data_IF_300648841816
#
_entry.id   IF_300648841816
#
_cell.length_a   1.000
_cell.length_b   1.000
_cell.length_c   1.000
_cell.angle_alpha   90.00
_cell.angle_beta   90.00
_cell.angle_gamma   90.00
#
_symmetry.space_group_name_H-M   'P 1'
#
loop_
_entity.id
_entity.type
_entity.pdbx_description
1 polymer ?
#
# COMPACT_ATOMS: atom_id res chain seq x y z
N UNK A 1 -20.40 8.27 -7.28
CA UNK A 1 -21.22 7.64 -6.31
C UNK A 1 -20.16 7.48 -4.92
N UNK A 2 -21.34 8.70 -3.80
CA UNK A 2 -20.79 8.19 -2.30
C UNK A 2 -21.36 7.01 -1.98
N UNK A 3 -20.90 5.96 -2.49
CA UNK A 3 -21.30 4.69 -1.52
C UNK A 3 -21.33 5.42 -0.21
N UNK A 4 -22.41 4.97 0.65
CA UNK A 4 -22.59 5.55 2.15
C UNK A 4 -21.37 4.82 2.95
N UNK A 5 -20.67 5.37 3.57
CA UNK A 5 -19.55 5.11 3.99
C UNK A 5 -20.02 3.42 4.88
N UNK A 6 -21.19 2.77 5.27
CA UNK A 6 -21.53 2.37 6.10
C UNK A 6 -21.66 0.83 4.67
N UNK A 7 -21.93 1.14 3.79
CA UNK A 7 -22.30 0.10 2.83
C UNK A 7 -20.52 -0.07 2.19
N UNK A 8 -19.51 0.59 2.49
CA UNK A 8 -18.42 0.33 2.16
C UNK A 8 -17.90 -0.32 2.71
N UNK A 9 -17.99 -0.54 4.36
CA UNK A 9 -17.32 -0.95 5.21
C UNK A 9 -18.19 -2.28 5.52
N UNK A 10 -19.36 -2.51 5.36
CA UNK A 10 -20.14 -4.18 5.66
C UNK A 10 -19.95 -4.67 4.06
N UNK A 11 -19.20 -4.14 2.42
CA UNK A 11 -19.13 -4.72 2.40
C UNK A 11 -17.24 -5.25 1.86
N UNK A 12 -16.32 -3.93 2.64
CA UNK A 12 -15.00 -5.01 2.88
C UNK A 12 -15.20 -6.01 3.83
N UNK A 13 -16.07 -5.82 5.05
CA UNK A 13 -15.95 -6.87 6.28
C UNK A 13 -16.74 -8.15 5.65
N UNK A 14 -17.77 -8.07 4.87
CA UNK A 14 -18.50 -9.28 3.79
C UNK A 14 -17.63 -9.80 3.13
N UNK A 15 -16.55 -9.47 2.78
CA UNK A 15 -15.49 -10.24 1.51
C UNK A 15 -14.36 -10.60 2.78
N UNK A 16 -13.78 -10.29 3.46
CA UNK A 16 -13.14 -10.74 5.16
C UNK A 16 -13.56 -12.10 5.40
N UNK A 17 -15.10 -12.06 6.09
CA UNK A 17 -15.73 -13.00 6.29
C UNK A 17 -15.74 -14.28 5.52
N UNK A 18 -16.02 -13.92 4.10
CA UNK A 18 -16.18 -15.29 3.24
C UNK A 18 -14.57 -15.76 2.80
N UNK A 19 -13.51 -15.53 3.04
CA UNK A 19 -12.25 -15.64 3.19
C UNK A 19 -12.24 -16.77 3.68
N UNK A 20 -11.94 -18.49 3.63
CA UNK A 20 -11.29 -20.14 4.18
C UNK A 20 -10.24 -18.92 5.07
N UNK A 21 -9.97 -19.88 6.11
CA UNK A 21 -8.88 -20.07 7.23
C UNK A 21 -7.83 -20.66 6.54
N UNK A 22 -6.81 -20.03 6.79
CA UNK A 22 -5.78 -20.81 6.31
C UNK A 22 -5.44 -20.56 4.40
N UNK A 23 -6.32 -19.68 3.77
CA UNK A 23 -6.56 -19.68 2.20
C UNK A 23 -5.73 -18.66 1.67
N UNK A 24 -5.40 -17.81 2.48
CA UNK A 24 -4.36 -16.68 2.01
C UNK A 24 -3.28 -16.35 3.66
N UNK A 25 -1.69 -15.90 3.19
CA UNK A 25 -1.16 -15.06 4.09
C UNK A 25 -1.17 -13.63 4.55
N UNK A 26 -1.67 -13.01 3.50
CA UNK A 26 -1.82 -11.69 3.23
C UNK A 26 -3.10 -11.00 2.56
N UNK A 27 -3.63 -9.85 3.39
CA UNK A 27 -4.79 -9.49 2.62
C UNK A 27 -4.32 -7.54 2.63
N UNK A 28 -4.44 -6.91 1.86
CA UNK A 28 -4.23 -5.69 1.80
C UNK A 28 -6.06 -4.70 1.29
N UNK A 29 -5.95 -3.94 2.35
CA UNK A 29 -6.88 -2.71 1.94
C UNK A 29 -6.50 -1.58 1.67
N UNK A 30 -7.18 -0.98 0.94
CA UNK A 30 -7.22 0.71 0.59
C UNK A 30 -6.63 1.55 1.40
N UNK A 31 -6.37 2.87 1.14
CA UNK A 31 -6.29 3.75 1.55
C UNK A 31 -7.61 4.33 2.02
N UNK A 32 -7.68 4.95 3.07
CA UNK A 32 -9.07 5.66 4.26
C UNK A 32 -9.89 4.43 3.84
N UNK A 33 -9.56 2.72 4.48
CA UNK A 33 -10.19 1.97 4.14
C UNK A 33 -11.76 1.97 5.82
N UNK A 34 -11.42 2.51 6.77
CA UNK A 34 -12.26 3.08 7.88
C UNK A 34 -12.87 4.01 8.00
N UNK A 35 -12.84 5.22 6.70
CA UNK A 35 -13.34 6.71 6.78
C UNK A 35 -14.25 7.01 5.39
N UNK A 36 -14.38 6.12 4.64
CA UNK A 36 -14.26 6.41 3.04
C UNK A 36 -15.48 7.29 2.81
N UNK A 37 -16.34 8.33 1.90
CA UNK A 37 -17.20 8.86 1.91
C UNK A 37 -17.72 10.36 2.67
N UNK A 38 -16.81 10.47 3.61
CA UNK A 38 -17.19 11.60 4.29
C UNK A 38 -16.89 12.79 3.70
N UNK A 39 -17.98 14.05 3.66
CA UNK A 39 -18.25 14.91 2.85
C UNK A 39 -17.16 16.01 3.62
N UNK A 40 -16.95 16.16 4.73
CA UNK A 40 -16.08 17.12 5.78
C UNK A 40 -15.07 16.52 7.21
N UNK A 41 -14.96 17.97 7.63
CA UNK A 41 -14.21 17.24 8.66
C UNK A 41 -14.15 16.52 9.86
N UNK A 42 -15.99 17.64 9.81
CA UNK A 42 -16.33 17.03 11.35
C UNK A 42 -17.62 15.46 11.26
N UNK A 43 -17.41 15.11 10.14
CA UNK A 43 -18.21 13.89 9.54
C UNK A 43 -16.81 12.76 9.91
N UNK A 44 -15.76 12.75 9.20
CA UNK A 44 -14.83 12.28 9.24
C UNK A 44 -14.74 12.01 10.78
N UNK A 45 -14.70 12.75 11.58
CA UNK A 45 -14.38 13.00 13.14
C UNK A 45 -15.33 12.08 13.88
N UNK A 46 -16.38 11.98 13.40
CA UNK A 46 -17.57 11.48 13.76
C UNK A 46 -17.24 9.84 13.41
N UNK A 47 -16.97 9.82 12.29
CA UNK A 47 -16.58 8.63 12.03
C UNK A 47 -15.45 7.69 12.53
N UNK A 48 -14.85 8.78 13.27
CA UNK A 48 -13.41 7.83 13.71
C UNK A 48 -13.42 8.00 14.98
N UNK A 49 -14.54 8.22 15.77
CA UNK A 49 -15.07 8.33 16.85
C UNK A 49 -16.63 6.95 17.04
N UNK A 50 -16.86 6.02 16.23
CA UNK A 50 -17.90 5.55 15.90
C UNK A 50 -17.45 4.34 15.25
N UNK A 51 -18.36 4.42 14.01
CA UNK A 51 -18.26 3.06 13.39
C UNK A 51 -16.66 2.50 12.89
N UNK A 52 -15.61 4.08 12.72
CA UNK A 52 -14.12 3.25 12.64
C UNK A 52 -14.08 2.13 13.57
N UNK A 53 -13.94 2.40 14.50
CA UNK A 53 -13.48 1.81 15.88
C UNK A 53 -14.16 0.48 15.92
N UNK A 54 -15.56 0.10 15.24
CA UNK A 54 -15.50 -1.21 15.31
C UNK A 54 -15.05 -2.14 14.27
N UNK A 55 -14.78 -1.11 13.11
CA UNK A 55 -14.37 -1.68 11.84
C UNK A 55 -13.14 -2.10 11.95
N UNK A 56 -12.35 -1.62 12.97
CA UNK A 56 -10.57 -1.79 13.27
C UNK A 56 -10.14 -2.59 14.24
N UNK A 57 -11.56 -3.11 15.11
CA UNK A 57 -11.89 -4.59 16.07
C UNK A 57 -12.44 -5.08 15.06
N UNK A 58 -12.02 -5.16 14.00
CA UNK A 58 -12.95 -6.11 12.93
C UNK A 58 -11.51 -6.85 12.13
N UNK A 59 -11.15 -6.14 12.10
CA UNK A 59 -10.08 -6.35 11.03
C UNK A 59 -9.00 -7.15 11.86
N UNK A 60 -8.53 -7.04 13.12
CA UNK A 60 -8.35 -7.54 13.80
C UNK A 60 -8.71 -8.94 14.20
N UNK A 61 -10.09 -8.84 14.23
CA UNK A 61 -10.97 -10.53 14.70
C UNK A 61 -10.26 -11.32 13.40
N UNK A 62 -10.49 -10.52 12.45
CA UNK A 62 -10.27 -11.34 10.53
C UNK A 62 -8.99 -12.14 10.36
N UNK A 63 -8.58 -11.27 10.85
CA UNK A 63 -6.62 -11.95 10.83
C UNK A 63 -6.58 -12.55 12.00
N UNK A 64 -7.24 -12.63 13.01
CA UNK A 64 -7.23 -13.59 13.87
C UNK A 64 -7.90 -14.91 13.21
N UNK A 65 -9.06 -14.95 12.92
CA UNK A 65 -9.67 -15.97 12.01
C UNK A 65 -9.49 -16.48 10.93
N UNK A 66 -8.83 -15.93 10.11
CA UNK A 66 -8.60 -16.40 8.73
C UNK A 66 -6.76 -16.97 9.00
N UNK A 67 -5.94 -16.51 9.89
CA UNK A 67 -4.85 -16.81 10.08
C UNK A 67 -3.70 -15.84 9.53
N UNK A 68 -4.39 -14.83 8.72
CA UNK A 68 -3.57 -13.62 7.70
C UNK A 68 -2.94 -12.83 8.29
N UNK A 69 -1.93 -11.91 7.59
CA UNK A 69 -1.84 -10.44 8.07
C UNK A 69 -3.05 -9.59 7.20
N UNK A 70 -3.35 -8.88 7.94
CA UNK A 70 -4.64 -7.55 7.41
C UNK A 70 -3.31 -6.43 7.06
N UNK A 71 -3.45 -5.53 5.76
CA UNK A 71 -2.77 -4.50 6.23
C UNK A 71 -3.85 -3.52 5.64
N UNK A 72 -4.05 -2.54 6.19
CA UNK A 72 -5.27 -1.22 5.76
C UNK A 72 -4.50 -0.02 5.89
N UNK A 73 -5.24 0.92 4.55
CA UNK A 73 -4.86 2.14 5.39
C UNK A 73 -6.04 3.02 5.75
N UNK A 74 -5.64 3.59 7.20
CA UNK A 74 -6.60 4.28 8.00
C UNK A 74 -6.08 5.44 8.45
N UNK A 75 -7.56 6.29 8.60
CA UNK A 75 -7.28 7.33 9.11
C UNK A 75 -7.23 7.34 10.64
N UNK A 76 -6.65 7.70 11.37
CA UNK A 76 -6.45 7.98 12.88
C UNK A 76 -6.24 8.87 13.94
N UNK A 77 -6.68 9.15 14.68
CA UNK A 77 -6.63 10.23 15.80
C UNK A 77 -6.17 9.88 16.83
N UNK A 78 -4.84 10.34 17.89
CA UNK A 78 -4.35 10.00 18.53
C UNK A 78 -5.20 10.73 20.00
N UNK A 79 -4.51 10.62 20.78
CA UNK A 79 -5.43 10.94 22.54
C UNK A 79 -4.97 12.31 22.30
N UNK A 80 -3.92 13.07 21.63
CA UNK A 80 -4.19 14.49 21.79
C UNK A 80 -4.44 15.23 20.66
N UNK A 81 -5.75 14.44 19.69
CA UNK A 81 -6.86 14.94 18.36
C UNK A 81 -5.92 15.17 17.01
N UNK A 82 -4.61 14.63 17.41
CA UNK A 82 -3.68 14.87 16.01
C UNK A 82 -4.43 13.39 14.94
N UNK A 83 -4.48 14.53 13.88
CA UNK A 83 -4.97 13.08 12.63
C UNK A 83 -3.80 12.60 12.11
N UNK A 84 -3.65 11.71 12.03
CA UNK A 84 -2.75 10.75 10.79
C UNK A 84 -3.12 9.97 9.53
N UNK A 85 -2.50 9.95 8.59
CA UNK A 85 -2.86 8.95 7.52
C UNK A 85 -1.91 7.67 7.50
N UNK A 86 -2.37 6.77 8.50
CA UNK A 86 -1.41 5.52 8.32
C UNK A 86 -1.53 3.99 7.91
N UNK A 87 -0.60 3.22 7.64
CA UNK A 87 -0.73 1.68 7.49
C UNK A 87 -1.18 1.63 8.74
N UNK A 88 -2.36 0.64 9.12
CA UNK A 88 -2.62 -0.34 10.08
C UNK A 88 -1.98 -1.59 9.95
N UNK A 89 -1.30 -2.29 10.25
CA UNK A 89 -1.04 -3.86 10.56
C UNK A 89 -1.46 -4.74 11.22
N UNK A 90 -2.61 -5.62 10.84
CA UNK A 90 -2.72 -6.82 12.33
C UNK A 90 -2.70 -8.05 12.13
N UNK A 91 -2.15 -8.65 12.67
CA UNK A 91 -1.29 -10.12 13.07
C UNK A 91 -2.20 -10.71 13.73
N UNK A 92 -2.63 -12.04 12.90
CA UNK A 92 -3.45 -13.35 14.43
C UNK A 92 -2.23 -13.66 15.72
N UNK A 93 -3.30 -13.46 16.50
CA UNK A 93 -2.62 -13.17 17.99
C UNK A 93 -1.51 -12.36 18.38
N UNK A 94 -1.25 -11.27 18.35
CA UNK A 94 -0.50 -9.69 18.14
C UNK A 94 -1.34 -8.59 17.62
N UNK A 95 -0.67 -7.72 18.52
CA UNK A 95 -1.23 -6.01 18.87
C UNK A 95 -0.89 -5.51 17.46
N UNK A 96 -2.11 -4.87 17.19
CA UNK A 96 -1.74 -4.18 15.70
C UNK A 96 -1.20 -2.48 15.72
N UNK A 97 -0.28 -3.00 14.84
CA UNK A 97 0.53 -1.82 14.90
C UNK A 97 0.46 -0.72 13.50
N UNK A 98 0.97 0.64 13.78
CA UNK A 98 1.06 1.49 12.46
C UNK A 98 2.50 1.69 12.07
N UNK A 99 3.05 0.88 11.18
CA UNK A 99 5.01 1.24 11.36
C UNK A 99 4.76 2.24 10.05
N UNK A 100 3.63 2.66 9.05
CA UNK A 100 4.32 4.14 8.56
C UNK A 100 2.90 4.95 8.37
N UNK A 101 3.31 6.37 8.71
CA UNK A 101 2.50 7.27 8.53
C UNK A 101 2.47 7.69 6.88
N UNK A 102 1.41 8.63 6.15
CA UNK A 102 2.27 9.43 5.18
C UNK A 102 2.42 10.56 5.36
N UNK A 103 3.82 10.47 4.18
CA UNK A 103 4.98 11.43 4.36
C UNK A 103 4.69 12.94 3.13
N UNK A 104 3.88 12.50 2.26
CA UNK A 104 3.79 13.25 1.47
C UNK A 104 1.77 13.83 1.28
N UNK A 105 2.02 14.89 1.98
CA UNK A 105 0.61 14.89 2.16
C UNK A 105 -0.03 15.76 0.62
N UNK A 106 -1.45 15.93 0.76
CA UNK A 106 -1.91 16.97 -0.45
C UNK A 106 -2.94 17.76 0.40
N UNK A 107 -3.17 18.59 -0.41
CA UNK A 107 -3.45 19.98 -0.26
C UNK A 107 -4.55 19.64 1.21
N UNK A 108 -5.87 19.10 0.31
CA UNK A 108 -6.77 18.90 1.16
C UNK A 108 -6.34 18.27 2.46
N UNK A 109 -5.87 17.56 2.34
CA UNK A 109 -5.47 16.98 3.90
C UNK A 109 -4.63 17.84 4.58
N UNK A 110 -3.47 19.16 4.15
CA UNK A 110 -2.99 19.88 4.83
C UNK A 110 -4.10 20.73 5.60
N UNK A 111 -5.36 21.08 4.61
CA UNK A 111 -6.61 21.62 5.07
C UNK A 111 -6.98 21.26 6.54
N UNK A 112 -7.07 20.20 6.35
CA UNK A 112 -8.36 19.35 7.59
C UNK A 112 -6.85 19.11 8.76
N UNK A 113 -5.68 19.38 8.94
CA UNK A 113 -5.06 19.39 9.96
C UNK A 113 -4.09 18.03 9.91
N UNK A 114 -4.35 17.64 8.98
CA UNK A 114 -3.73 15.91 9.20
C UNK A 114 -2.03 16.13 9.17
N UNK A 115 -1.06 15.56 9.89
CA UNK A 115 -0.36 15.58 10.10
C UNK A 115 0.72 14.99 9.46
N UNK A 116 1.85 14.94 8.55
CA UNK A 116 2.81 13.94 7.60
C UNK A 116 3.33 13.18 8.90
N UNK A 117 3.57 12.25 7.96
CA UNK A 117 5.15 10.89 8.62
C UNK A 117 6.62 12.13 8.37
N UNK A 118 7.49 11.59 9.33
CA UNK A 118 8.43 11.80 9.44
C UNK A 118 9.90 10.38 8.91
N UNK A 119 9.26 9.75 8.88
CA UNK A 119 10.14 8.41 8.56
C UNK A 119 9.83 7.84 7.72
N UNK A 120 10.54 6.73 6.71
CA UNK A 120 10.32 5.67 5.94
C UNK A 120 11.06 4.63 6.02
N UNK A 121 11.36 4.06 7.36
CA UNK A 121 11.54 3.05 7.86
C UNK A 121 11.01 1.46 7.26
N UNK A 122 11.86 0.61 6.97
CA UNK A 122 11.27 -0.80 6.60
C UNK A 122 10.68 -1.57 8.16
N UNK A 123 9.30 -2.11 7.97
CA UNK A 123 8.57 -2.78 9.10
C UNK A 123 8.93 -4.47 8.49
N UNK A 124 9.50 -5.35 9.42
CA UNK A 124 9.43 -6.90 9.26
C UNK A 124 8.14 -7.86 9.48
N UNK A 125 7.54 -8.94 8.66
CA UNK A 125 6.49 -9.63 9.21
C UNK A 125 6.70 -10.56 8.63
N UNK A 126 6.97 -11.94 9.50
CA UNK A 126 7.73 -13.41 8.91
C UNK A 126 8.64 -13.57 7.88
N UNK A 127 9.84 -12.86 8.26
CA UNK A 127 11.08 -12.94 7.78
C UNK A 127 11.27 -11.76 6.08
N UNK A 128 10.08 -11.29 5.80
CA UNK A 128 9.74 -10.09 4.81
C UNK A 128 9.63 -9.06 5.13
N UNK A 129 10.63 -8.05 4.70
CA UNK A 129 10.69 -6.61 5.56
C UNK A 129 9.83 -5.74 3.97
N UNK A 130 9.18 -5.00 4.35
CA UNK A 130 7.91 -4.07 4.22
C UNK A 130 8.35 -3.00 3.91
N UNK A 131 8.27 -2.42 2.84
CA UNK A 131 8.48 -0.92 2.55
C UNK A 131 6.76 -0.18 2.35
N UNK A 132 6.74 0.45 2.58
CA UNK A 132 5.32 1.63 2.45
C UNK A 132 5.03 2.43 2.02
N UNK A 133 3.83 2.93 0.94
CA UNK A 133 3.50 4.43 0.56
C UNK A 133 1.73 4.54 0.34
N UNK A 134 1.81 5.61 0.79
CA UNK A 134 0.03 6.01 0.78
C UNK A 134 0.13 7.20 -0.25
N UNK A 135 -0.61 6.95 -1.28
CA UNK A 135 -1.56 7.58 -2.13
C UNK A 135 -0.50 8.13 -3.01
N UNK A 136 -0.18 9.72 -1.98
CA UNK A 136 0.51 10.56 -3.07
C UNK A 136 1.78 10.31 -3.08
N UNK A 137 2.51 9.57 -1.95
CA UNK A 137 3.70 9.42 -1.68
C UNK A 137 4.23 8.73 -3.04
N UNK A 138 3.02 7.57 -3.88
CA UNK A 138 3.48 7.24 -5.29
C UNK A 138 3.75 7.93 -6.21
N UNK A 139 3.93 8.98 -6.39
CA UNK A 139 4.67 10.28 -7.28
C UNK A 139 6.00 10.42 -6.78
N UNK A 140 6.65 10.08 -5.73
CA UNK A 140 7.77 10.49 -5.19
C UNK A 140 8.62 8.93 -5.43
N UNK A 141 9.89 9.10 -6.53
CA UNK A 141 10.57 7.94 -6.45
C UNK A 141 12.16 7.94 -5.91
N UNK A 142 11.87 9.28 -5.22
CA UNK A 142 12.84 9.47 -3.76
C UNK A 142 12.86 7.95 -2.68
N UNK A 143 11.24 8.18 -2.49
CA UNK A 143 10.75 6.82 -1.24
C UNK A 143 11.50 5.55 -1.95
N UNK A 144 11.28 5.29 -3.29
CA UNK A 144 11.00 4.07 -3.30
C UNK A 144 12.86 3.35 -3.77
N UNK A 145 13.68 4.47 -4.11
CA UNK A 145 15.07 4.53 -4.31
C UNK A 145 14.91 4.32 -2.61
N UNK A 146 15.00 5.24 -1.15
CA UNK A 146 15.51 4.64 -0.81
C UNK A 146 15.19 3.32 0.00
N UNK A 147 13.76 3.01 -0.09
CA UNK A 147 13.62 1.62 0.11
C UNK A 147 14.63 0.70 -0.40
N UNK A 148 14.94 0.58 -2.22
CA UNK A 148 15.91 -0.39 -2.15
C UNK A 148 17.10 0.03 -1.90
N UNK A 149 17.68 0.51 -1.14
CA UNK A 149 19.04 1.08 -0.13
C UNK A 149 18.85 0.33 0.98
N UNK A 150 17.49 0.21 1.75
CA UNK A 150 17.34 -0.49 3.19
C UNK A 150 16.90 -2.01 2.61
N UNK A 151 17.01 -2.39 1.55
CA UNK A 151 16.52 -3.73 0.95
C UNK A 151 15.35 -4.50 1.43
N UNK A 152 14.12 -3.51 1.28
CA UNK A 152 12.76 -4.20 1.50
C UNK A 152 13.38 -5.12 0.22
N UNK A 153 12.18 -6.25 0.32
CA UNK A 153 11.48 -7.47 0.12
C UNK A 153 10.30 -6.98 -1.04
N UNK A 154 9.55 -6.25 -0.33
CA UNK A 154 7.85 -5.99 -0.96
C UNK A 154 7.49 -4.36 -0.54
N UNK A 155 6.96 -3.63 -1.49
CA UNK A 155 6.30 -2.18 -1.09
C UNK A 155 5.01 -2.62 -1.06
N UNK A 156 4.00 -2.50 -0.28
CA UNK A 156 2.74 -2.00 -0.14
C UNK A 156 2.55 -0.65 -0.35
N UNK A 157 1.76 -0.69 -1.19
CA UNK A 157 1.47 0.81 -1.59
C UNK A 157 -0.56 0.48 -1.37
N UNK A 158 -1.07 1.33 -0.63
CA UNK A 158 -2.51 1.69 -0.30
C UNK A 158 -3.05 2.98 -0.60
N UNK A 159 -3.73 3.14 -1.34
CA UNK A 159 -4.10 4.29 -2.34
C UNK A 159 -6.02 4.58 -2.43
N UNK A 160 -5.82 5.88 -2.97
CA UNK A 160 -7.28 6.46 -3.33
C UNK A 160 -7.40 7.41 -4.58
N UNK A 161 -6.45 7.09 -5.47
CA UNK A 161 -6.51 8.13 -6.56
C UNK A 161 -7.22 8.21 -7.37
N UNK A 162 -8.16 9.76 -7.34
CA UNK A 162 -9.29 9.70 -7.72
C UNK A 162 -9.83 10.30 -9.16
N UNK A 163 -8.69 10.90 -9.66
CA UNK A 163 -8.89 11.42 -10.84
C UNK A 163 -7.54 11.30 -11.89
N UNK A 164 -6.65 10.43 -11.42
CA UNK A 164 -5.54 9.53 -12.07
C UNK A 164 -6.08 8.49 -13.01
N UNK A 165 -5.34 8.87 -14.12
CA UNK A 165 -5.86 7.84 -15.54
C UNK A 165 -5.21 6.21 -15.68
N UNK A 166 -5.80 4.96 -15.20
CA UNK A 166 -5.85 3.98 -14.53
C UNK A 166 -4.59 3.28 -15.44
N UNK A 167 -4.04 3.76 -17.03
CA UNK A 167 -2.69 3.82 -17.49
C UNK A 167 -1.73 4.71 -16.70
N UNK A 168 -1.85 5.28 -16.45
CA UNK A 168 -0.78 6.08 -15.71
C UNK A 168 -0.41 5.09 -14.06
N UNK A 169 -1.17 4.81 -13.72
CA UNK A 169 -1.41 4.05 -12.38
C UNK A 169 -0.57 2.71 -12.48
N UNK A 170 -0.60 1.98 -13.84
CA UNK A 170 -0.26 0.73 -14.24
C UNK A 170 1.46 1.10 -14.82
N UNK A 171 1.95 2.16 -15.32
CA UNK A 171 3.02 2.94 -15.54
C UNK A 171 3.82 3.26 -14.64
N UNK A 172 3.24 3.83 -13.02
CA UNK A 172 3.76 4.20 -12.17
C UNK A 172 3.93 2.71 -11.06
N UNK A 173 3.36 1.64 -11.18
CA UNK A 173 3.39 0.66 -10.59
C UNK A 173 4.79 0.11 -11.21
N UNK A 174 4.64 -0.27 -12.00
CA UNK A 174 6.32 -0.65 -12.71
C UNK A 174 7.35 -0.08 -12.60
N UNK A 175 7.21 1.33 -12.68
CA UNK A 175 8.08 1.89 -12.95
C UNK A 175 8.74 2.02 -11.09
N UNK A 176 7.99 1.76 -10.44
CA UNK A 176 8.26 1.67 -9.06
C UNK A 176 8.82 0.03 -8.39
N UNK A 177 8.62 -1.04 -9.13
CA UNK A 177 8.85 -2.26 -9.18
C UNK A 177 10.24 -2.09 -9.82
N UNK A 178 11.12 -1.02 -10.98
CA UNK A 178 11.99 -1.08 -11.18
C UNK A 178 13.24 0.05 -10.07
N UNK A 179 12.37 0.92 -9.44
CA UNK A 179 13.06 1.94 -8.86
C UNK A 179 13.32 1.19 -7.32
N UNK A 180 12.68 0.03 -6.67
CA UNK A 180 13.05 -0.66 -5.44
C UNK A 180 14.23 -2.08 -5.95
N UNK A 181 13.73 -2.48 -7.00
CA UNK A 181 13.85 -4.27 -7.40
C UNK A 181 13.11 -4.99 -6.65
N UNK A 182 11.95 -4.89 -6.16
CA UNK A 182 11.51 -6.21 -5.22
C UNK A 182 9.50 -5.99 -6.21
N UNK A 183 9.08 -6.72 -5.40
CA UNK A 183 7.30 -6.90 -6.15
C UNK A 183 7.22 -5.67 -5.16
N UNK A 184 5.94 -5.26 -5.63
CA UNK A 184 5.35 -3.81 -5.29
C UNK A 184 3.44 -4.32 -5.48
N UNK A 185 3.18 -4.42 -4.20
CA UNK A 185 1.84 -4.71 -4.44
C UNK A 185 0.77 -3.61 -4.16
N UNK A 186 -0.49 -3.15 -4.88
CA UNK A 186 -0.97 -1.73 -4.90
C UNK A 186 -2.56 -2.30 -4.53
N UNK A 187 -3.18 -1.56 -3.54
CA UNK A 187 -4.76 -1.71 -3.29
C UNK A 187 -4.99 -0.20 -3.37
N UNK A 188 -6.33 -0.14 -4.22
CA UNK A 188 -7.37 1.13 -4.34
C UNK A 188 -8.37 0.47 -4.48
N UNK A 189 -9.44 1.88 -4.33
CA UNK A 189 -10.60 1.64 -4.38
C UNK A 189 -11.35 1.43 -5.62
N UNK A 190 -11.66 1.16 -6.31
CA UNK A 190 -12.64 0.91 -8.05
C UNK A 190 -12.95 2.59 -7.89
N UNK A 191 -13.41 3.24 -8.77
CA UNK A 191 -14.57 4.33 -9.18
C UNK A 191 -15.16 3.88 -10.13
N UNK A 192 -16.11 5.31 -9.85
CA UNK A 192 -17.30 5.21 -10.95
C UNK A 192 -17.24 4.99 -11.98
N UNK A 193 -15.61 5.54 -12.79
CA UNK A 193 -15.35 5.75 -14.20
C UNK A 193 -14.17 4.61 -13.83
N UNK A 194 -14.47 3.65 -14.99
CA UNK A 194 -13.64 2.60 -15.00
C UNK A 194 -12.09 2.54 -15.20
N UNK A 195 -12.03 3.80 -15.93
CA UNK A 195 -10.50 4.87 -16.76
C UNK A 195 -9.79 5.69 -15.89
N UNK A 196 -10.37 5.70 -14.50
CA UNK A 196 -9.93 6.70 -13.40
C UNK A 196 -9.58 5.67 -11.71
N UNK A 197 -8.73 6.19 -11.45
CA UNK A 197 -8.51 5.92 -9.94
C UNK A 197 -8.66 4.21 -10.11
N UNK A 198 -8.81 3.18 -8.81
CA UNK A 198 -8.81 1.82 -8.97
C UNK A 198 -7.86 1.46 -8.84
N UNK A 199 -7.46 0.41 -9.64
CA UNK A 199 -6.29 -0.65 -10.60
C UNK A 199 -5.44 -1.01 -9.25
N UNK A 200 -5.96 -2.04 -8.05
CA UNK A 200 -5.46 -2.85 -7.30
C UNK A 200 -4.58 -3.93 -8.51
N UNK A 201 -3.50 -3.59 -8.01
CA UNK A 201 -2.44 -4.51 -9.14
C UNK A 201 -1.31 -5.23 -8.09
N UNK A 202 -0.74 -6.26 -8.92
CA UNK A 202 0.92 -6.92 -8.09
C UNK A 202 1.67 -6.78 -9.37
N UNK A 203 2.99 -6.16 -8.90
CA UNK A 203 3.81 -6.21 -10.08
C UNK A 203 5.24 -6.70 -9.66
N UNK A 204 6.05 -7.83 -10.19
CA UNK A 204 7.23 -8.84 -10.07
C UNK A 204 8.04 -7.67 -10.50
N UNK A 205 9.15 -7.76 -9.49
CA UNK A 205 10.62 -7.13 -9.55
C UNK A 205 11.18 -6.53 -10.73
N UNK A 206 11.08 -7.10 -11.92
CA UNK A 206 11.42 -6.74 -13.49
C UNK A 206 10.22 -6.48 -13.91
N UNK A 207 8.80 -5.87 -13.19
CA UNK A 207 7.93 -4.90 -13.92
C UNK A 207 6.96 -5.59 -14.49
N UNK A 208 7.25 -7.12 -14.54
CA UNK A 208 6.51 -7.82 -14.91
C UNK A 208 4.53 -7.74 -13.89
N UNK A 209 3.80 -7.68 -14.57
CA UNK A 209 2.20 -7.28 -14.28
C UNK A 209 1.91 -9.04 -13.30
N UNK A 210 1.54 -9.81 -12.32
CA UNK A 210 1.38 -10.55 -11.21
C UNK A 210 -0.23 -10.56 -11.59
N UNK A 211 -0.92 -9.73 -11.13
CA UNK A 211 -2.15 -9.68 -10.90
C UNK A 211 -2.49 -8.40 -11.31
N UNK A 212 -3.89 -8.02 -11.98
CA UNK A 212 -4.27 -6.69 -12.12
C UNK A 212 -6.08 -6.68 -11.99
N UNK A 213 -6.62 -6.08 -11.00
CA UNK A 213 -8.26 -6.14 -11.14
C UNK A 213 -8.89 -4.98 -12.01
N UNK A 214 -7.88 -4.34 -12.53
CA UNK A 214 -8.52 -2.93 -13.59
C UNK A 214 -9.15 -2.14 -12.44
N UNK A 215 -10.29 -1.47 -13.72
CA UNK A 215 -11.15 -0.23 -12.97
C UNK A 215 -12.56 -0.79 -12.40
N UNK A 216 -12.65 -1.85 -12.30
CA UNK A 216 -13.58 -2.41 -11.92
C UNK A 216 -13.64 -2.95 -10.33
N UNK A 217 -14.78 -2.17 -9.57
CA UNK A 217 -14.74 -3.57 -8.41
C UNK A 217 -14.83 -4.59 -7.87
N UNK A 218 -13.61 -5.43 -7.08
CA UNK A 218 -13.69 -6.62 -6.75
C UNK A 218 -12.32 -6.98 -5.99
N UNK A 219 -11.55 -8.34 -5.66
CA UNK A 219 -11.35 -8.72 -4.95
C UNK A 219 -10.22 -9.63 -5.83
N UNK A 220 -8.96 -9.72 -6.01
CA UNK A 220 -8.31 -10.13 -6.45
C UNK A 220 -7.59 -11.47 -5.38
N UNK A 221 -7.06 -12.64 -6.11
CA UNK A 221 -6.29 -13.21 -5.12
C UNK A 221 -5.16 -13.80 -6.45
N UNK A 222 -3.71 -13.76 -5.65
CA UNK A 222 -2.68 -14.47 -6.06
C UNK A 222 -1.64 -15.00 -5.49
N UNK A 223 -0.78 -15.95 -6.02
CA UNK A 223 0.65 -16.23 -5.49
C UNK A 223 1.82 -15.43 -5.77
N UNK A 224 2.44 -15.42 -5.22
CA UNK A 224 3.73 -15.00 -5.24
C UNK A 224 5.11 -14.50 -4.29
N UNK A 225 6.29 -14.74 -4.71
CA UNK A 225 7.22 -15.19 -4.05
C UNK A 225 7.96 -13.53 -3.13
N UNK A 226 7.49 -12.93 -2.09
CA UNK A 226 7.87 -11.60 -1.61
C UNK A 226 9.61 -11.88 -1.64
N UNK A 227 10.41 -12.67 -1.57
CA UNK A 227 11.86 -12.65 -1.74
C UNK A 227 12.45 -12.78 -3.26
N UNK A 228 11.23 -12.82 -4.64
CA UNK A 228 11.74 -12.87 -5.68
C UNK A 228 12.73 -11.79 -5.74
N UNK A 229 13.70 -11.73 -7.11
CA UNK A 229 14.10 -11.19 -7.29
C UNK A 229 15.00 -11.14 -9.21
N UNK A 230 14.90 -9.78 -9.21
CA UNK A 230 14.96 -9.69 -10.77
C UNK A 230 16.77 -9.70 -11.49
N UNK A 231 16.99 -10.98 -11.99
CA UNK A 231 18.34 -11.70 -12.50
C UNK A 231 17.85 -11.17 -14.03
N UNK A 232 19.15 -10.71 -14.14
CA UNK A 232 19.35 -10.06 -15.51
C UNK A 232 20.81 -10.22 -16.22
N UNK A 233 21.33 -9.94 -17.42
CA UNK A 233 22.64 -10.12 -17.90
C UNK A 233 23.19 -8.56 -17.27
N UNK A 234 24.58 -8.98 -16.84
CA UNK A 234 25.51 -7.85 -16.45
C UNK A 234 25.77 -6.79 -16.74
N UNK A 235 25.99 -6.74 -18.68
CA UNK A 235 25.73 -5.90 -19.41
C UNK A 235 25.18 -6.34 -20.56
N UNK A 236 25.07 -5.88 -21.51
CA UNK A 236 25.17 -6.26 -23.25
C UNK A 236 25.86 -6.68 -23.44
N UNK A 237 27.46 -6.75 -23.41
CA UNK A 237 28.23 -7.68 -23.50
C UNK A 237 29.04 -9.10 -22.85
N UNK A 238 28.54 -8.65 -22.00
CA UNK A 238 28.50 -9.91 -20.61
C UNK A 238 27.33 -10.75 -19.91
N UNK A 239 26.50 -11.09 -21.80
CA UNK A 239 25.45 -11.74 -21.57
C UNK A 239 25.15 -12.97 -20.88
N UNK A 240 26.25 -13.52 -20.43
CA UNK A 240 26.75 -15.55 -20.10
C UNK A 240 26.06 -14.94 -18.71
N UNK A 241 26.94 -13.66 -18.04
CA UNK A 241 27.22 -13.50 -16.71
C UNK A 241 25.72 -12.58 -15.88
N UNK A 242 25.23 -13.48 -15.15
CA UNK A 242 23.99 -13.02 -14.46
C UNK A 242 24.22 -12.15 -13.29
N UNK A 243 23.34 -11.27 -13.07
CA UNK A 243 23.78 -10.33 -12.00
C UNK A 243 22.01 -10.23 -11.51
N UNK A 244 22.01 -9.90 -9.86
CA UNK A 244 20.32 -9.08 -9.31
C UNK A 244 20.80 -8.14 -9.80
N UNK A 245 19.41 -7.64 -10.09
CA UNK A 245 19.70 -5.76 -10.68
C UNK A 245 19.49 -4.82 -10.04
N UNK A 246 19.40 -5.32 -8.51
CA UNK A 246 19.43 -4.46 -7.45
C UNK A 246 20.51 -4.14 -6.94
N UNK A 247 21.49 -5.77 -6.97
CA UNK A 247 22.71 -5.51 -6.58
C UNK A 247 23.51 -5.03 -7.39
N UNK A 248 23.43 -4.58 -8.66
CA UNK A 248 24.34 -4.13 -10.01
C UNK A 248 23.81 -2.63 -9.73
N UNK A 249 22.74 -2.18 -9.23
CA UNK A 249 22.51 -0.54 -9.71
C UNK A 249 23.05 0.39 -8.37
N UNK A 250 23.01 -0.26 -7.07
CA UNK A 250 22.96 0.32 -5.69
C UNK A 250 24.15 1.00 -5.94
N UNK A 251 25.37 -0.06 -6.25
CA UNK A 251 26.73 0.40 -6.11
C UNK A 251 27.16 1.66 -7.21
N UNK A 252 26.39 1.54 -8.04
CA UNK A 252 26.89 2.56 -9.08
C UNK A 252 25.71 3.71 -9.29
N UNK A 253 24.79 4.42 -7.79
CA UNK A 253 24.01 5.05 -7.05
C UNK A 253 25.14 5.90 -7.16
N UNK A 254 24.70 7.27 -6.94
CA UNK A 254 25.49 8.82 -6.54
C UNK A 254 24.80 9.80 -5.89
N UNK A 255 24.05 9.73 -4.57
CA UNK A 255 23.71 10.44 -4.72
C UNK A 255 23.60 12.17 -4.46
N UNK A 256 25.29 11.86 -4.07
CA UNK A 256 25.78 13.34 -4.51
C UNK A 256 25.55 14.09 -4.99
N UNK A 257 25.36 13.99 -6.43
CA UNK A 257 25.04 14.44 -8.05
C UNK A 257 23.37 14.85 -7.65
N UNK A 258 22.45 14.08 -6.87
CA UNK A 258 20.89 14.54 -6.85
C UNK A 258 20.58 15.26 -5.60
N UNK A 259 21.40 15.30 -4.51
CA UNK A 259 20.92 15.39 -3.28
C UNK A 259 21.75 17.00 -2.78
N UNK A 260 21.82 18.00 -3.73
CA UNK A 260 22.53 18.98 -3.28
C UNK A 260 22.00 20.13 -1.94
#
# INVERSE_FOLDING_TARGET
>A
MHHEMQETLDWQTSRLAAILAGSVDLIILPENSNVTGYRDLDEMLSILRGPSVAYVQTLQKEADRIGAVIMAGLMTQDEKGVLRNQLGVFQPGKPAITPYTKNHLVVPELKKGIKPGDEANLFEINGVKYGCAICYDFYFPELFCHYAKLRADVVVIVSHQRQEPTDNLLFLTRARAFDTGCTILRSAPAMDIPAIGGRSIAVAPNGKVIADAGGTPGVISFDFDPHARFIRPASYTETDRVVDYRESLQPACRPELYFK
#
